data_IF_855516059057
#
_entry.id   IF_855516059057
#
_cell.length_a   1.000
_cell.length_b   1.000
_cell.length_c   1.000
_cell.angle_alpha   90.00
_cell.angle_beta   90.00
_cell.angle_gamma   90.00
#
_symmetry.space_group_name_H-M   'P 1'
#
loop_
_entity.id
_entity.type
_entity.pdbx_description
1 polymer ?
#
# COMPACT_ATOMS: atom_id res chain seq x y z
N UNK A 1 3.75 -10.54 21.87
CA UNK A 1 2.17 -10.47 21.01
C UNK A 1 2.71 -9.77 19.69
N UNK A 2 2.02 -10.30 18.36
CA UNK A 2 1.89 -10.00 17.33
C UNK A 2 1.09 -8.85 16.78
N UNK A 3 1.57 -7.51 16.16
CA UNK A 3 0.61 -6.76 15.72
C UNK A 3 0.40 -6.20 14.57
N UNK A 4 -0.88 -6.44 13.76
CA UNK A 4 -0.68 -5.53 12.38
C UNK A 4 -1.24 -4.01 12.21
N UNK A 5 -0.39 -3.64 11.33
CA UNK A 5 -0.49 -2.46 11.09
C UNK A 5 -0.58 -1.96 9.41
N UNK A 6 -2.12 -0.99 9.39
CA UNK A 6 -1.97 -1.06 7.92
C UNK A 6 -1.62 0.74 7.50
N UNK A 7 -1.50 1.28 6.29
CA UNK A 7 -1.54 1.93 6.25
C UNK A 7 -1.70 2.19 4.89
N UNK A 8 -2.55 3.74 4.63
CA UNK A 8 -2.96 3.70 3.47
C UNK A 8 -3.04 5.50 2.96
N UNK A 9 -2.08 6.20 2.26
CA UNK A 9 -2.35 7.58 2.27
C UNK A 9 -2.86 7.87 0.96
N UNK A 10 -2.94 8.65 0.17
CA UNK A 10 -3.70 8.88 -0.91
C UNK A 10 -4.23 10.57 -1.21
N UNK A 11 -3.43 11.38 -1.59
CA UNK A 11 -3.27 12.73 -2.67
C UNK A 11 -4.15 13.11 -3.44
N UNK A 12 -4.98 13.37 -4.12
CA UNK A 12 -6.20 13.55 -5.10
C UNK A 12 -6.25 14.99 -5.25
N UNK A 13 -6.53 15.81 -6.77
CA UNK A 13 -6.75 16.84 -7.06
C UNK A 13 -7.79 16.59 -7.99
N UNK A 14 -7.91 18.18 -8.77
CA UNK A 14 -9.03 18.19 -9.80
C UNK A 14 -10.37 17.37 -9.58
N UNK A 15 -10.30 16.65 -10.59
CA UNK A 15 -11.65 15.78 -11.07
C UNK A 15 -11.53 14.53 -10.24
N UNK A 16 -10.01 13.56 -10.24
CA UNK A 16 -10.07 12.60 -9.63
C UNK A 16 -10.72 12.64 -8.25
N UNK A 17 -10.79 13.46 -7.45
CA UNK A 17 -11.48 12.89 -6.34
C UNK A 17 -12.92 13.17 -5.96
N UNK A 18 -13.07 14.05 -7.09
CA UNK A 18 -14.97 13.63 -7.61
C UNK A 18 -15.51 11.85 -8.01
N UNK A 19 -14.42 11.70 -9.27
CA UNK A 19 -14.96 10.89 -9.75
C UNK A 19 -14.50 9.78 -8.91
N UNK A 20 -13.53 9.25 -8.46
CA UNK A 20 -13.11 8.19 -7.22
C UNK A 20 -14.38 7.96 -6.51
N UNK A 21 -14.53 9.14 -5.83
CA UNK A 21 -15.32 8.84 -4.59
C UNK A 21 -17.04 8.36 -5.51
N UNK A 22 -17.33 8.58 -5.94
CA UNK A 22 -18.80 8.61 -7.02
C UNK A 22 -18.64 6.69 -7.20
N UNK A 23 -17.95 6.52 -7.83
CA UNK A 23 -16.86 5.19 -8.05
C UNK A 23 -16.71 3.97 -7.33
N UNK A 24 -16.12 4.44 -6.16
CA UNK A 24 -15.81 3.38 -4.97
C UNK A 24 -17.20 3.30 -4.48
N UNK A 25 -18.53 3.70 -4.78
CA UNK A 25 -18.92 3.25 -3.77
C UNK A 25 -20.20 1.87 -3.88
N UNK A 26 -20.14 2.21 -5.25
CA UNK A 26 -20.40 0.79 -6.05
C UNK A 26 -19.13 -0.61 -5.78
N UNK A 27 -18.24 -0.21 -5.26
CA UNK A 27 -17.06 -1.30 -5.61
C UNK A 27 -16.81 -1.95 -3.83
N UNK A 28 -16.85 -3.32 -4.13
CA UNK A 28 -16.40 -4.07 -2.46
C UNK A 28 -15.18 -3.77 -2.45
N UNK A 29 -15.43 -3.23 -0.91
CA UNK A 29 -14.24 -2.39 -0.15
C UNK A 29 -14.03 -3.36 1.32
N UNK A 30 -12.79 -4.19 1.22
CA UNK A 30 -12.45 -4.33 2.43
C UNK A 30 -12.59 -3.68 4.03
N UNK A 31 -12.17 -2.60 3.66
CA UNK A 31 -11.92 -1.37 4.58
C UNK A 31 -13.37 -1.06 5.20
N UNK A 32 -14.27 -1.08 4.61
CA UNK A 32 -15.60 -1.00 4.82
C UNK A 32 -16.11 -1.40 6.61
N UNK A 33 -15.43 -2.69 6.77
CA UNK A 33 -15.33 -3.27 8.11
C UNK A 33 -14.83 -2.15 9.05
N UNK A 34 -13.59 -1.38 8.78
CA UNK A 34 -12.87 -0.45 9.54
C UNK A 34 -13.96 1.44 9.33
N UNK A 35 -14.87 1.47 8.40
CA UNK A 35 -15.15 3.12 8.12
C UNK A 35 -15.84 2.95 6.72
N UNK A 36 -17.17 3.36 7.11
CA UNK A 36 -18.12 3.32 6.40
C UNK A 36 -17.87 3.75 5.29
N UNK A 37 -18.29 3.20 4.21
CA UNK A 37 -18.90 3.87 2.43
C UNK A 37 -18.87 5.39 2.53
N UNK A 38 -19.71 5.80 3.16
CA UNK A 38 -20.04 7.23 3.17
C UNK A 38 -18.74 7.95 3.66
N UNK A 39 -18.31 7.65 4.32
CA UNK A 39 -17.14 8.47 5.09
C UNK A 39 -15.55 8.38 4.25
N UNK A 40 -15.44 7.09 3.45
CA UNK A 40 -14.54 6.70 2.60
C UNK A 40 -14.51 7.87 1.43
N UNK A 41 -16.08 7.95 0.94
CA UNK A 41 -16.58 8.48 -0.01
C UNK A 41 -16.33 10.28 -0.01
N UNK A 42 -16.83 10.71 1.38
CA UNK A 42 -16.08 11.94 2.08
C UNK A 42 -15.08 12.47 2.35
N UNK A 43 -14.00 11.86 2.38
CA UNK A 43 -12.48 11.81 2.51
C UNK A 43 -12.06 12.31 1.09
N UNK A 44 -12.01 11.25 0.30
CA UNK A 44 -11.67 11.12 -1.14
C UNK A 44 -12.14 12.43 -1.58
N UNK A 45 -13.31 13.30 -1.41
CA UNK A 45 -13.82 14.22 -2.24
C UNK A 45 -13.28 15.38 -1.53
N UNK A 46 -12.41 15.70 -0.08
CA UNK A 46 -11.53 16.53 0.44
C UNK A 46 -10.47 16.80 -0.05
N UNK A 47 -9.79 15.22 -0.73
CA UNK A 47 -8.77 15.31 -1.71
C UNK A 47 -7.31 14.57 -0.73
N UNK A 48 -7.58 14.27 -0.04
CA UNK A 48 -6.86 13.36 1.32
C UNK A 48 -7.32 11.85 2.01
N UNK A 49 -7.71 11.33 1.18
CA UNK A 49 -7.67 10.11 1.87
C UNK A 49 -6.94 9.20 2.83
N UNK A 50 -6.75 9.29 4.33
CA UNK A 50 -5.76 8.80 4.76
C UNK A 50 -6.46 7.59 5.86
N UNK A 51 -5.81 6.28 6.11
CA UNK A 51 -6.60 5.66 6.45
C UNK A 51 -5.00 4.46 7.47
N UNK A 52 -5.25 4.56 9.15
CA UNK A 52 -4.48 3.60 9.52
C UNK A 52 -5.11 2.91 10.52
N UNK A 53 -4.81 1.50 11.00
CA UNK A 53 -5.48 0.68 11.47
C UNK A 53 -4.71 -0.16 12.10
N UNK A 54 -5.11 -0.73 13.48
CA UNK A 54 -4.25 -1.91 14.09
C UNK A 54 -5.19 -2.89 14.28
N UNK A 55 -4.27 -3.83 13.91
CA UNK A 55 -5.29 -5.72 14.49
C UNK A 55 -4.30 -6.45 14.74
N UNK A 56 -5.13 -7.26 15.73
CA UNK A 56 -4.11 -8.76 16.37
C UNK A 56 -3.83 -9.73 14.84
N UNK A 57 -5.01 -9.84 14.18
CA UNK A 57 -4.86 -10.96 12.66
C UNK A 57 -4.79 -10.07 11.43
N UNK A 58 -4.47 -10.88 10.70
CA UNK A 58 -3.99 -10.23 9.22
C UNK A 58 -5.38 -10.00 8.56
N UNK A 59 -5.35 -8.57 7.71
CA UNK A 59 -6.49 -8.41 6.80
C UNK A 59 -6.19 -8.83 5.30
N UNK A 60 -6.32 -9.70 5.51
CA UNK A 60 -5.82 -11.10 4.42
C UNK A 60 -6.76 -10.36 2.57
N UNK A 61 -7.14 -8.95 2.82
CA UNK A 61 -7.90 -8.83 1.43
C UNK A 61 -7.41 -7.01 1.73
N UNK A 62 -6.73 -6.49 2.45
CA UNK A 62 -6.23 -5.05 2.35
C UNK A 62 -5.64 -5.06 1.06
N UNK A 63 -5.00 -5.77 0.41
CA UNK A 63 -4.19 -5.11 -1.51
C UNK A 63 -5.60 -5.06 -2.10
N UNK A 64 -6.82 -5.42 -1.89
CA UNK A 64 -8.12 -5.58 -2.85
C UNK A 64 -8.45 -4.10 -2.78
N UNK A 65 -8.36 -3.17 -1.57
CA UNK A 65 -8.50 -1.61 -1.20
C UNK A 65 -7.97 -0.86 -2.12
N UNK A 66 -6.65 -1.22 -2.43
CA UNK A 66 -5.99 -0.58 -3.84
C UNK A 66 -6.07 -0.82 -5.10
N UNK A 67 -6.47 -2.16 -5.09
CA UNK A 67 -6.72 -2.76 -6.72
C UNK A 67 -8.19 -1.69 -7.03
N UNK A 68 -9.17 -1.79 -6.10
CA UNK A 68 -10.32 -0.69 -6.49
C UNK A 68 -10.12 0.61 -6.24
N UNK A 69 -9.37 1.17 -5.51
CA UNK A 69 -8.92 2.49 -5.83
C UNK A 69 -7.72 2.99 -6.84
N UNK A 70 -7.27 2.30 -7.56
CA UNK A 70 -6.21 2.16 -8.64
C UNK A 70 -6.75 1.74 -9.92
N UNK A 71 -8.08 1.54 -10.28
CA UNK A 71 -8.95 0.94 -11.21
C UNK A 71 -9.47 2.42 -12.00
N UNK A 72 -9.30 3.38 -11.03
CA UNK A 72 -9.91 5.03 -10.89
C UNK A 72 -9.05 5.88 -11.49
N UNK A 73 -8.04 5.25 -11.25
CA UNK A 73 -6.49 6.53 -11.23
C UNK A 73 -5.85 6.58 -12.20
N UNK A 74 -5.47 7.16 -12.39
CA UNK A 74 -3.66 7.22 -13.64
C UNK A 74 -2.37 7.15 -12.63
N UNK A 75 -2.73 7.45 -11.37
CA UNK A 75 -1.15 7.61 -10.76
C UNK A 75 -1.24 6.22 -9.96
N UNK A 76 0.10 5.69 -9.38
CA UNK A 76 0.13 4.80 -8.78
C UNK A 76 -0.37 4.89 -6.92
N UNK A 77 -1.56 3.65 -6.83
CA UNK A 77 -2.07 4.25 -5.29
C UNK A 77 -0.55 3.37 -4.93
N UNK A 78 -0.46 3.77 -3.42
CA UNK A 78 0.30 2.96 -2.31
C UNK A 78 -0.15 2.61 -0.65
N UNK A 79 -0.19 1.38 -0.24
CA UNK A 79 -0.16 1.06 1.16
C UNK A 79 1.02 0.33 1.33
N UNK A 80 0.53 0.14 3.21
CA UNK A 80 1.92 -0.50 3.43
C UNK A 80 1.43 -1.21 4.40
N UNK A 81 1.63 -2.54 5.12
CA UNK A 81 1.79 -3.71 5.66
C UNK A 81 2.71 -3.99 6.35
N UNK A 82 2.55 -3.36 7.85
CA UNK A 82 3.81 -4.02 8.82
C UNK A 82 3.44 -4.81 10.01
N UNK A 83 4.37 -5.47 10.21
CA UNK A 83 4.29 -6.44 11.76
C UNK A 83 5.06 -6.39 12.75
N UNK A 84 4.37 -5.99 13.81
CA UNK A 84 5.44 -5.70 14.80
C UNK A 84 4.75 -6.97 15.75
N UNK A 85 6.38 -7.51 16.55
CA UNK A 85 6.23 -8.16 17.84
C UNK A 85 6.67 -7.73 18.87
N UNK A 86 5.74 -7.54 19.94
CA UNK A 86 5.90 -6.78 21.39
C UNK A 86 6.62 -8.58 22.36
N UNK A 87 7.46 -8.47 22.73
CA UNK A 87 8.46 -9.16 23.36
C UNK A 87 9.46 -8.34 24.83
N UNK A 88 8.82 -8.65 26.48
CA UNK A 88 9.79 -7.84 27.16
C UNK A 88 9.50 -6.42 27.36
N UNK A 89 8.50 -5.85 26.65
CA UNK A 89 8.46 -4.76 26.62
C UNK A 89 9.21 -3.75 25.62
N UNK A 90 9.55 -4.59 25.04
CA UNK A 90 10.11 -3.91 23.55
C UNK A 90 9.31 -4.39 22.34
N UNK A 91 9.00 -3.55 21.49
CA UNK A 91 8.36 -3.48 20.19
C UNK A 91 9.81 -3.52 18.97
N UNK A 92 9.23 -4.59 18.09
CA UNK A 92 10.35 -4.69 17.11
C UNK A 92 9.45 -5.07 15.88
N UNK A 93 10.09 -4.40 14.55
CA UNK A 93 9.09 -4.36 13.49
C UNK A 93 9.76 -6.13 12.98
N UNK A 94 8.80 -7.03 12.47
CA UNK A 94 9.22 -8.36 12.05
C UNK A 94 8.85 -8.52 10.76
N UNK A 95 8.04 -7.84 9.79
CA UNK A 95 7.66 -7.91 8.37
C UNK A 95 7.05 -6.48 8.30
N UNK A 96 7.32 -6.07 7.07
CA UNK A 96 6.96 -5.17 6.31
C UNK A 96 6.87 -5.28 5.05
N UNK A 97 5.37 -4.84 4.16
CA UNK A 97 5.54 -4.56 2.97
C UNK A 97 4.86 -3.42 2.69
N UNK A 98 5.02 -3.29 1.57
CA UNK A 98 4.62 -2.15 0.56
C UNK A 98 3.85 -2.88 -0.83
N UNK A 99 2.62 -2.48 -1.06
CA UNK A 99 1.83 -2.48 -1.88
C UNK A 99 1.28 -1.41 -2.65
N UNK A 100 1.44 -1.97 -3.94
CA UNK A 100 1.77 -0.50 -5.44
C UNK A 100 0.19 -1.08 -6.21
N UNK A 101 -0.26 -0.11 -6.76
CA UNK A 101 -1.42 -0.52 -7.40
C UNK A 101 -1.88 0.09 -8.51
N UNK A 102 -1.97 -0.23 -9.60
CA UNK A 102 -2.10 0.82 -10.55
C UNK A 102 -3.17 -0.15 -11.91
N UNK A 103 -4.23 0.68 -12.53
CA UNK A 103 -5.17 0.12 -12.84
C UNK A 103 -6.13 -0.69 -12.80
N UNK A 104 -6.30 -1.50 -11.64
CA UNK A 104 -6.36 -2.85 -10.87
C UNK A 104 -5.23 -3.66 -10.89
N UNK A 105 -4.13 -3.58 -11.39
CA UNK A 105 -2.85 -4.21 -10.89
C UNK A 105 -2.55 -4.16 -9.69
N UNK A 106 -1.99 -4.82 -9.01
CA UNK A 106 -1.71 -4.92 -7.37
C UNK A 106 -0.36 -5.84 -7.42
N UNK A 107 0.94 -5.42 -6.69
CA UNK A 107 2.09 -5.71 -6.34
C UNK A 107 2.09 -5.38 -4.66
N UNK A 108 2.59 -6.35 -4.23
CA UNK A 108 3.20 -6.28 -3.14
C UNK A 108 4.88 -6.95 -2.91
N UNK A 109 5.69 -5.92 -2.36
CA UNK A 109 7.22 -5.95 -2.23
C UNK A 109 7.49 -6.05 -0.98
N UNK A 110 8.20 -6.98 -0.31
CA UNK A 110 8.76 -7.28 1.36
C UNK A 110 9.69 -5.76 1.23
N UNK A 111 10.04 -5.27 2.50
CA UNK A 111 10.80 -4.23 2.44
C UNK A 111 11.77 -4.86 3.40
N UNK A 112 13.01 -4.22 2.76
CA UNK A 112 14.23 -4.34 3.69
C UNK A 112 13.85 -3.54 5.02
N UNK A 113 14.15 -4.62 6.42
CA UNK A 113 13.73 -4.11 7.30
C UNK A 113 15.27 -3.74 8.46
N UNK A 114 15.19 -2.13 8.63
CA UNK A 114 16.53 -1.98 9.40
C UNK A 114 16.14 -2.89 10.78
N UNK A 115 17.42 -3.01 11.65
CA UNK A 115 17.53 -3.67 12.47
C UNK A 115 16.80 -3.13 13.72
N UNK A 116 16.08 -1.96 13.95
CA UNK A 116 15.48 -1.87 15.47
C UNK A 116 14.38 -0.72 15.66
N UNK A 117 13.62 -0.82 14.29
CA UNK A 117 12.97 0.55 13.85
C UNK A 117 10.98 0.16 14.11
N UNK A 118 10.24 1.08 14.71
CA UNK A 118 8.97 1.07 14.46
C UNK A 118 8.53 1.58 12.95
N UNK A 119 7.27 1.51 12.71
CA UNK A 119 6.49 1.53 11.51
C UNK A 119 6.93 2.83 10.83
N UNK A 120 6.94 4.29 11.87
CA UNK A 120 6.89 5.68 11.42
C UNK A 120 8.74 5.78 10.92
N UNK A 121 9.42 4.97 10.84
CA UNK A 121 10.83 4.80 10.61
C UNK A 121 11.46 4.52 9.24
N UNK A 122 9.96 3.71 8.85
CA UNK A 122 10.09 2.91 7.33
C UNK A 122 10.30 4.44 6.00
N UNK A 123 11.12 4.19 5.20
CA UNK A 123 11.22 4.31 4.38
C UNK A 123 10.24 4.12 3.44
N UNK A 124 9.32 5.40 3.49
CA UNK A 124 8.50 4.60 1.90
C UNK A 124 9.07 4.03 0.77
N UNK A 125 10.20 4.95 0.60
CA UNK A 125 10.65 4.59 -0.82
C UNK A 125 12.00 3.31 -0.81
N UNK A 126 11.96 2.75 0.76
CA UNK A 126 12.62 1.74 0.51
C UNK A 126 12.05 0.68 -0.25
N UNK A 127 12.71 -0.03 -0.77
CA UNK A 127 12.58 -1.28 -1.64
C UNK A 127 13.82 -2.59 -1.30
N UNK A 128 13.11 -3.67 -1.38
CA UNK A 128 14.35 -4.95 -1.88
C UNK A 128 14.77 -5.25 -3.09
N UNK A 129 15.39 -4.68 -3.50
CA UNK A 129 16.23 -4.68 -4.49
C UNK A 129 16.27 -6.11 -5.10
N UNK A 130 16.94 -6.75 -3.99
CA UNK A 130 17.15 -8.36 -4.58
C UNK A 130 15.96 -9.24 -4.19
N UNK A 131 15.36 -9.08 -3.84
CA UNK A 131 13.68 -9.56 -3.88
C UNK A 131 13.51 -9.28 -5.28
N UNK A 132 13.56 -8.16 -5.76
CA UNK A 132 12.87 -7.28 -7.08
C UNK A 132 13.45 -8.17 -8.16
N UNK A 133 15.06 -8.67 -8.18
CA UNK A 133 15.30 -8.78 -9.36
C UNK A 133 15.13 -10.46 -9.54
N UNK A 134 15.28 -10.72 -8.34
CA UNK A 134 14.79 -12.62 -8.17
C UNK A 134 13.72 -12.51 -9.02
N UNK A 135 12.28 -12.04 -8.62
CA UNK A 135 11.39 -12.12 -9.48
C UNK A 135 11.01 -11.28 -10.40
N UNK A 136 11.86 -10.92 -11.27
CA UNK A 136 11.50 -9.66 -12.24
C UNK A 136 10.64 -10.08 -13.42
N UNK A 137 10.73 -11.28 -13.52
CA UNK A 137 9.75 -12.05 -14.70
C UNK A 137 7.85 -11.83 -14.20
N UNK A 138 7.77 -11.78 -13.26
CA UNK A 138 6.67 -11.82 -12.48
C UNK A 138 6.51 -10.82 -12.31
N UNK A 139 7.02 -9.67 -12.10
CA UNK A 139 6.05 -8.41 -11.91
C UNK A 139 5.44 -7.85 -13.31
N UNK A 140 3.99 -6.94 -13.13
CA UNK A 140 2.95 -6.25 -13.97
C UNK A 140 4.49 -5.21 -15.02
N UNK A 141 3.81 -4.87 -16.45
CA UNK A 141 4.92 -4.02 -17.32
C UNK A 141 4.93 -2.57 -16.41
N UNK A 142 3.87 -1.92 -16.28
CA UNK A 142 4.13 -1.04 -15.94
C UNK A 142 4.88 -0.80 -14.21
N UNK A 143 5.07 -1.45 -13.60
CA UNK A 143 5.68 -1.99 -12.17
C UNK A 143 7.38 -1.79 -12.70
N UNK A 144 7.67 -3.06 -13.47
CA UNK A 144 8.85 -2.93 -14.10
C UNK A 144 9.43 -1.59 -14.76
N UNK A 145 8.49 -0.81 -15.78
CA UNK A 145 8.96 0.43 -15.86
C UNK A 145 9.62 1.42 -15.23
N UNK A 146 8.22 1.45 -13.88
CA UNK A 146 8.75 2.57 -12.59
C UNK A 146 9.93 1.96 -12.18
N UNK A 147 10.17 0.69 -12.13
CA UNK A 147 11.36 0.14 -11.05
C UNK A 147 12.85 0.75 -12.60
N UNK A 148 12.68 0.85 -13.53
CA UNK A 148 13.52 1.36 -14.53
C UNK A 148 13.83 2.42 -14.45
N UNK A 149 12.73 3.38 -13.80
CA UNK A 149 13.42 4.59 -14.02
C UNK A 149 13.87 4.97 -12.79
N UNK A 150 13.44 4.60 -11.31
CA UNK A 150 14.07 4.93 -10.14
C UNK A 150 15.27 4.20 -10.08
N UNK A 151 15.69 3.11 -10.80
CA UNK A 151 16.68 2.14 -10.81
C UNK A 151 17.17 2.01 -12.07
N UNK A 152 17.92 2.78 -12.66
CA UNK A 152 18.46 2.61 -14.00
C UNK A 152 19.36 1.41 -14.38
N UNK A 153 20.10 0.69 -13.38
CA UNK A 153 20.70 -0.80 -13.43
C UNK A 153 19.66 -1.58 -14.14
N UNK A 154 18.29 -1.78 -13.54
CA UNK A 154 17.80 -2.59 -14.18
C UNK A 154 16.96 -2.47 -14.85
N UNK A 155 17.89 -1.53 -16.17
CA UNK A 155 17.58 -1.81 -17.67
C UNK A 155 17.81 -2.87 -18.10
N UNK A 156 19.03 -3.70 -17.59
CA UNK A 156 19.63 -4.80 -18.00
C UNK A 156 18.69 -6.23 -17.77
N UNK A 157 17.53 -5.97 -17.18
CA UNK A 157 16.67 -7.02 -16.55
C UNK A 157 15.00 -7.15 -17.85
#
# INVERSE_FOLDING_TARGET
>A
MRRHRYYFDLILTGMDKYNLADCIVDEYLPLTAQMPIWEIAEKIREGHFHFEHESPEPLEEFPKNLEAFSAYLHQVVKGFHAVEEEEDARVRLVEARKIMALRGEVVTLPLRLPPTLLLNDLDPDAEDLDHIEARWPDYPRWFQDGMRRKHPYLRRL
#
